data_IF_964774561410
#
_entry.id   IF_964774561410
#
_cell.length_a   1.000
_cell.length_b   1.000
_cell.length_c   1.000
_cell.angle_alpha   90.00
_cell.angle_beta   90.00
_cell.angle_gamma   90.00
#
_symmetry.space_group_name_H-M   'P 1'
#
loop_
_entity.id
_entity.type
_entity.pdbx_description
1 polymer ?
#
# COMPACT_ATOMS: atom_id res chain seq x y z
N UNK A 1 27.05 4.49 -0.30
CA UNK A 1 25.23 5.39 -0.44
C UNK A 1 24.83 5.05 -0.75
N UNK A 2 23.84 4.34 -0.06
CA UNK A 2 22.41 4.14 -0.22
C UNK A 2 21.23 4.95 -1.28
N UNK A 3 20.52 4.71 -1.84
CA UNK A 3 19.03 4.84 -2.45
C UNK A 3 18.69 5.36 -1.73
N UNK A 4 17.56 6.38 -1.58
CA UNK A 4 16.71 6.20 -0.64
C UNK A 4 15.60 4.97 -1.22
N UNK A 5 14.86 4.70 -0.45
CA UNK A 5 13.49 3.36 -0.72
C UNK A 5 12.47 4.62 -1.63
N UNK A 6 11.93 3.94 -2.06
CA UNK A 6 10.97 4.87 -2.91
C UNK A 6 9.46 4.21 -2.38
N UNK A 7 8.28 4.97 -1.95
CA UNK A 7 6.85 4.32 -1.44
C UNK A 7 6.28 5.15 -2.61
N UNK A 8 5.23 4.74 -3.02
CA UNK A 8 3.90 5.20 -3.57
C UNK A 8 2.63 5.04 -2.92
N UNK A 9 2.24 6.61 -2.74
CA UNK A 9 1.17 6.88 -2.10
C UNK A 9 -0.10 7.02 -2.74
N UNK A 10 -1.03 5.95 -2.68
CA UNK A 10 -2.44 6.23 -3.07
C UNK A 10 -3.92 6.50 -3.08
N UNK A 11 -4.30 8.05 -2.74
CA UNK A 11 -5.34 8.10 -2.15
C UNK A 11 -5.59 9.32 -2.90
N UNK A 12 -7.69 9.22 -2.42
CA UNK A 12 -7.83 10.61 -3.01
C UNK A 12 -8.37 11.60 -2.10
N UNK A 13 -7.92 11.35 -1.07
CA UNK A 13 -7.76 12.69 0.27
C UNK A 13 -6.51 13.35 0.26
N UNK A 14 -6.70 14.48 -0.34
CA UNK A 14 -5.30 15.15 -0.48
C UNK A 14 -5.01 14.89 1.03
N UNK A 15 -5.53 15.52 2.43
CA UNK A 15 -4.93 15.99 2.81
C UNK A 15 -4.25 14.70 3.68
N UNK A 16 -4.82 13.97 3.57
CA UNK A 16 -3.91 12.29 3.79
C UNK A 16 -2.89 12.45 3.29
N UNK A 17 -2.83 12.60 1.59
CA UNK A 17 -1.57 12.44 0.88
C UNK A 17 -0.85 13.29 1.47
N UNK A 18 -1.01 14.49 1.88
CA UNK A 18 0.02 15.60 2.26
C UNK A 18 0.62 14.71 3.74
N UNK A 19 -0.24 14.65 4.69
CA UNK A 19 0.05 14.13 5.99
C UNK A 19 1.12 12.81 5.74
N UNK A 20 0.91 12.14 5.25
CA UNK A 20 1.51 10.96 5.47
C UNK A 20 2.86 11.04 4.27
N UNK A 21 2.77 11.66 3.45
CA UNK A 21 4.00 12.33 2.30
C UNK A 21 5.08 12.70 3.50
N UNK A 22 4.14 13.83 3.80
CA UNK A 22 5.61 14.75 4.84
C UNK A 22 6.15 13.34 6.21
N UNK A 23 5.55 12.99 6.68
CA UNK A 23 6.08 12.06 7.69
C UNK A 23 6.54 10.98 7.20
N UNK A 24 6.19 10.03 5.85
CA UNK A 24 7.13 9.15 5.41
C UNK A 24 8.56 9.80 5.00
N UNK A 25 8.67 10.97 4.34
CA UNK A 25 9.20 11.46 3.58
C UNK A 25 10.49 11.66 4.63
N UNK A 26 10.12 12.30 6.29
CA UNK A 26 10.65 12.22 7.32
C UNK A 26 11.68 10.99 7.82
N UNK A 27 10.83 10.42 7.73
CA UNK A 27 11.82 9.08 8.12
C UNK A 27 12.95 8.59 6.81
N UNK A 28 12.96 9.27 6.15
CA UNK A 28 14.12 8.95 5.25
C UNK A 28 13.88 8.35 3.80
N UNK A 29 12.41 8.17 3.39
CA UNK A 29 11.86 7.88 2.12
C UNK A 29 11.49 9.04 0.79
N UNK A 30 11.64 8.24 0.13
CA UNK A 30 10.91 9.23 -1.42
C UNK A 30 9.59 9.36 -1.34
N UNK A 31 9.18 9.82 -1.86
CA UNK A 31 7.58 9.34 -1.81
C UNK A 31 7.17 9.91 -3.00
N UNK A 32 6.17 9.21 -3.85
CA UNK A 32 5.59 9.65 -4.99
C UNK A 32 4.40 9.51 -4.42
N UNK A 33 3.15 10.47 -5.09
CA UNK A 33 2.04 9.93 -4.92
C UNK A 33 1.33 10.40 -5.69
N UNK A 34 -0.41 9.47 -5.46
CA UNK A 34 -1.46 10.12 -6.59
C UNK A 34 -2.16 10.13 -6.03
N UNK A 35 -3.02 10.43 -6.82
CA UNK A 35 -4.36 11.15 -6.28
C UNK A 35 -5.81 9.87 -6.63
N UNK A 36 -5.38 8.88 -7.15
CA UNK A 36 -6.22 7.82 -7.80
C UNK A 36 -5.46 6.75 -8.65
N UNK A 37 -6.49 5.91 -9.05
CA UNK A 37 -6.08 4.80 -9.88
C UNK A 37 -5.13 4.87 -10.92
N UNK A 38 -5.57 6.23 -11.97
CA UNK A 38 -5.29 6.49 -13.09
C UNK A 38 -3.78 7.05 -12.36
N UNK A 39 -3.60 7.75 -11.86
CA UNK A 39 -2.27 8.43 -12.03
C UNK A 39 -1.24 7.43 -10.88
N UNK A 40 -2.08 6.74 -10.33
CA UNK A 40 -1.30 5.74 -9.52
C UNK A 40 -0.34 4.16 -10.25
N UNK A 41 -1.23 4.11 -11.66
CA UNK A 41 -1.08 3.27 -12.65
C UNK A 41 0.73 4.13 -13.80
N UNK A 42 -0.01 5.48 -13.78
CA UNK A 42 0.96 6.08 -14.93
C UNK A 42 2.46 6.05 -14.12
N UNK A 43 1.98 6.22 -12.48
CA UNK A 43 3.25 6.35 -11.38
C UNK A 43 4.12 4.91 -11.71
N UNK A 44 2.96 4.12 -11.57
CA UNK A 44 4.10 2.71 -12.10
C UNK A 44 5.25 2.17 -13.24
N UNK A 45 4.27 3.48 -14.25
CA UNK A 45 5.17 3.28 -15.68
C UNK A 45 6.57 3.81 -15.58
N UNK A 46 6.57 4.81 -14.70
CA UNK A 46 7.93 5.50 -14.51
C UNK A 46 8.67 4.71 -13.86
N UNK A 47 8.49 3.84 -13.14
CA UNK A 47 9.23 2.99 -12.20
C UNK A 47 8.92 2.29 -11.25
N UNK A 48 9.38 1.50 -10.62
CA UNK A 48 9.38 0.43 -9.52
C UNK A 48 9.08 0.83 -8.13
N UNK A 49 8.21 0.84 -7.72
CA UNK A 49 8.31 1.28 -6.07
C UNK A 49 8.53 0.34 -5.23
N UNK A 50 9.74 0.92 -4.18
CA UNK A 50 9.93 0.29 -3.02
C UNK A 50 8.68 -1.15 -2.42
N UNK A 51 7.57 -0.24 -2.55
CA UNK A 51 6.29 -0.45 -1.37
C UNK A 51 5.13 0.35 -1.78
N UNK A 52 3.99 0.11 -1.81
CA UNK A 52 2.90 0.80 -2.00
C UNK A 52 1.93 1.24 -0.95
N UNK A 53 1.18 2.31 -0.65
CA UNK A 53 0.32 2.14 0.21
C UNK A 53 -0.80 2.58 -0.50
N UNK A 54 -1.68 1.82 -0.35
CA UNK A 54 -2.93 2.47 -1.35
C UNK A 54 -4.20 2.44 -0.87
N UNK A 55 -5.10 3.47 -0.33
CA UNK A 55 -6.04 3.65 0.09
C UNK A 55 -7.33 2.67 -0.75
N UNK A 56 -7.87 1.90 -0.11
CA UNK A 56 -8.91 0.56 -0.71
C UNK A 56 -10.29 1.38 -1.72
N UNK A 57 -10.48 2.37 -0.83
CA UNK A 57 -11.75 3.09 -2.15
C UNK A 57 -11.41 4.17 -2.13
N UNK A 58 -11.57 4.73 -3.73
CA UNK A 58 -10.92 6.36 -4.52
C UNK A 58 -12.01 6.04 -4.88
N UNK A 59 -11.80 6.40 -6.34
CA UNK A 59 -13.24 6.86 -7.52
C UNK A 59 -14.34 5.46 -7.37
N UNK A 60 -13.70 4.70 -7.26
CA UNK A 60 -14.75 3.56 -7.06
C UNK A 60 -14.60 2.31 -6.17
N UNK A 61 -15.35 1.48 -5.47
CA UNK A 61 -15.63 0.76 -4.76
C UNK A 61 -14.00 0.11 -4.16
N UNK A 62 -13.80 -0.49 -5.54
CA UNK A 62 -12.28 -1.53 -5.37
C UNK A 62 -10.74 -0.90 -6.37
N UNK A 63 -10.98 0.25 -6.20
CA UNK A 63 -10.02 0.77 -7.06
C UNK A 63 -8.82 0.23 -6.70
N UNK A 64 -8.60 -0.02 -4.71
CA UNK A 64 -7.24 -0.23 -4.20
C UNK A 64 -7.19 -1.33 -4.78
N UNK A 65 -7.84 -2.31 -4.80
CA UNK A 65 -7.60 -3.76 -5.37
C UNK A 65 -7.22 -4.12 -6.15
N UNK A 66 -7.88 -3.03 -7.49
CA UNK A 66 -7.91 -3.08 -8.66
C UNK A 66 -5.79 -2.95 -9.08
N UNK A 67 -5.87 -2.04 -8.36
CA UNK A 67 -4.00 -1.06 -8.44
C UNK A 67 -3.49 -2.43 -8.06
N UNK A 68 -3.50 -3.02 -6.63
CA UNK A 68 -2.55 -3.79 -6.02
C UNK A 68 -2.62 -5.19 -7.15
N UNK A 69 -3.55 -5.56 -7.43
CA UNK A 69 -3.15 -6.62 -8.78
C UNK A 69 -2.63 -6.07 -10.02
N UNK A 70 -2.56 -4.85 -10.33
CA UNK A 70 -1.64 -4.45 -11.16
C UNK A 70 -0.04 -4.80 -10.61
N UNK A 71 -0.06 -3.83 -9.71
CA UNK A 71 1.43 -3.57 -8.90
C UNK A 71 2.15 -5.05 -8.59
N UNK A 72 1.28 -6.56 -8.43
CA UNK A 72 1.90 -7.36 -8.34
C UNK A 72 2.01 -8.54 -9.46
N UNK A 73 1.22 -7.64 -10.48
CA UNK A 73 1.63 -8.23 -11.65
C UNK A 73 2.61 -7.70 -12.22
N UNK A 74 3.03 -6.23 -12.14
CA UNK A 74 4.28 -5.98 -13.16
C UNK A 74 5.51 -5.95 -11.81
N UNK A 75 5.15 -5.97 -10.60
CA UNK A 75 6.23 -5.88 -9.45
C UNK A 75 5.93 -6.72 -8.76
N UNK A 76 6.26 -8.57 -8.99
CA UNK A 76 5.48 -9.03 -7.79
C UNK A 76 6.02 -9.23 -6.66
N UNK A 77 7.53 -8.36 -6.29
CA UNK A 77 8.21 -8.34 -5.20
C UNK A 77 7.81 -6.73 -4.71
N UNK A 78 7.10 -5.96 -4.93
CA UNK A 78 6.43 -4.84 -4.16
C UNK A 78 5.60 -5.36 -3.15
N UNK A 79 5.86 -4.72 -2.03
CA UNK A 79 4.88 -5.19 -1.24
C UNK A 79 3.59 -3.98 -0.83
N UNK A 80 2.36 -4.28 -0.75
CA UNK A 80 1.42 -3.42 -0.62
C UNK A 80 0.73 -3.19 0.42
N UNK A 81 0.68 -2.26 1.15
CA UNK A 81 -0.26 -1.94 2.04
C UNK A 81 -2.01 -1.51 2.13
N UNK A 82 -2.87 -1.86 2.10
CA UNK A 82 -3.97 -1.18 1.74
C UNK A 82 -4.48 -1.06 2.72
N UNK A 83 -4.72 0.48 2.87
CA UNK A 83 -5.83 1.56 4.18
C UNK A 83 -7.31 0.82 3.64
N UNK A 84 -7.88 0.67 4.54
CA UNK A 84 -9.53 0.65 4.42
C UNK A 84 -10.24 1.17 5.42
N UNK A 85 -11.47 2.03 4.93
CA UNK A 85 -12.45 2.54 6.26
C UNK A 85 -13.51 1.68 6.56
N UNK A 86 -12.83 1.42 7.85
CA UNK A 86 -14.00 -0.14 8.53
C UNK A 86 -14.93 0.76 9.33
N UNK A 87 -16.45 0.48 8.92
CA UNK A 87 -17.19 0.80 9.93
C UNK A 87 -18.12 0.06 10.74
N UNK A 88 -18.77 0.47 11.69
CA UNK A 88 -19.49 -0.56 12.16
C UNK A 88 -20.26 -1.17 11.72
N UNK A 89 -20.91 -0.38 10.65
CA UNK A 89 -21.99 -1.20 9.89
C UNK A 89 -21.38 -1.84 8.37
N UNK A 90 -20.06 -1.71 8.37
CA UNK A 90 -20.06 -2.78 7.55
C UNK A 90 -18.48 -3.09 7.69
N UNK A 91 -18.03 -2.97 8.33
CA UNK A 91 -16.93 -3.77 8.92
C UNK A 91 -16.89 -4.82 9.06
N UNK A 92 -17.75 -5.42 9.89
CA UNK A 92 -17.81 -7.36 9.85
C UNK A 92 -17.92 -7.33 8.69
N UNK A 93 -18.95 -7.11 7.59
CA UNK A 93 -19.16 -7.59 6.13
C UNK A 93 -18.07 -7.42 5.40
N UNK A 94 -17.19 -6.80 5.78
CA UNK A 94 -16.18 -6.56 5.04
C UNK A 94 -15.28 -7.10 5.14
N UNK A 95 -14.77 -7.32 6.45
CA UNK A 95 -13.62 -8.71 6.84
C UNK A 95 -14.27 -10.21 7.19
N UNK A 96 -15.41 -10.13 6.50
CA UNK A 96 -16.17 -11.34 6.61
C UNK A 96 -15.52 -12.00 5.10
N UNK A 97 -16.31 -11.14 4.37
CA UNK A 97 -16.03 -11.00 3.11
C UNK A 97 -14.32 -11.25 2.51
N UNK A 98 -13.67 -10.22 3.25
CA UNK A 98 -12.30 -10.23 2.98
C UNK A 98 -11.07 -11.57 3.28
N UNK A 99 -11.81 -12.13 3.17
CA UNK A 99 -11.28 -13.24 3.80
C UNK A 99 -10.93 -14.21 2.61
N UNK A 100 -12.15 -14.35 1.47
CA UNK A 100 -12.26 -14.77 0.45
C UNK A 100 -11.20 -13.54 -0.69
N UNK A 101 -11.83 -12.40 -0.37
CA UNK A 101 -10.79 -11.25 -1.18
C UNK A 101 -9.36 -11.31 -0.92
N UNK A 102 -8.75 -11.33 0.09
CA UNK A 102 -7.47 -11.39 0.29
C UNK A 102 -6.77 -12.48 -0.15
N UNK A 103 -7.32 -13.62 -0.40
CA UNK A 103 -6.66 -14.64 -0.95
C UNK A 103 -6.78 -14.12 -2.82
N UNK A 104 -7.44 -13.05 -3.15
CA UNK A 104 -7.18 -12.70 -4.48
C UNK A 104 -6.31 -11.88 -4.76
N UNK A 105 -6.51 -10.27 -3.76
CA UNK A 105 -6.24 -9.60 -3.57
C UNK A 105 -4.40 -9.39 -3.60
N UNK A 106 -3.78 -10.37 -2.69
CA UNK A 106 -2.49 -10.74 -2.73
C UNK A 106 -1.54 -9.26 -2.34
N UNK A 107 -2.87 -8.53 -1.25
CA UNK A 107 -1.81 -7.49 -0.39
C UNK A 107 -0.98 -7.89 0.50
N UNK A 108 -0.60 -7.36 0.79
CA UNK A 108 0.61 -7.79 1.87
C UNK A 108 0.35 -7.52 3.56
N UNK A 109 -0.25 -6.11 3.70
CA UNK A 109 -1.06 -5.40 4.34
C UNK A 109 -2.10 -5.11 4.51
N UNK A 110 -2.96 -5.18 5.59
CA UNK A 110 -4.18 -4.52 5.45
C UNK A 110 -4.64 -3.56 6.48
N UNK A 111 -4.28 -2.34 6.71
CA UNK A 111 -4.46 -1.48 8.08
C UNK A 111 -6.22 -0.66 8.13
N UNK A 112 -6.68 -0.09 9.16
CA UNK A 112 -7.63 0.00 8.99
C UNK A 112 -7.27 1.73 8.97
N UNK A 113 -8.81 2.54 8.72
CA UNK A 113 -8.66 4.16 8.66
C UNK A 113 -9.75 4.77 10.42
N UNK A 114 -8.84 5.23 10.94
CA UNK A 114 -7.79 6.40 10.25
C UNK A 114 -6.70 5.67 11.26
N UNK A 115 -5.77 5.81 9.79
CA UNK A 115 -4.23 5.12 10.13
C UNK A 115 -3.69 5.82 11.36
N UNK A 116 -2.51 5.12 12.57
CA UNK A 116 -2.18 5.71 13.45
C UNK A 116 -0.23 6.08 12.31
N UNK A 117 0.05 6.75 12.30
CA UNK A 117 1.21 7.33 11.21
C UNK A 117 2.32 5.92 12.17
N UNK A 118 2.25 5.68 13.52
CA UNK A 118 3.33 4.71 14.16
C UNK A 118 3.03 3.47 13.14
N UNK A 119 1.95 3.21 13.12
CA UNK A 119 1.43 1.32 12.83
C UNK A 119 2.02 1.28 11.15
N UNK A 120 1.86 2.73 10.79
CA UNK A 120 1.95 2.64 9.34
C UNK A 120 3.53 2.70 9.40
N UNK A 121 4.43 3.35 9.68
CA UNK A 121 5.61 3.21 9.76
C UNK A 121 6.34 2.11 10.11
N UNK A 122 5.70 1.45 11.23
CA UNK A 122 6.55 -0.83 11.57
C UNK A 122 5.66 -1.02 10.49
N UNK A 123 4.68 -0.68 9.71
CA UNK A 123 4.31 -1.64 8.42
C UNK A 123 5.19 -1.78 7.21
N UNK A 124 5.84 -0.35 7.30
CA UNK A 124 6.01 0.13 6.01
C UNK A 124 8.45 -0.82 6.17
N UNK A 125 8.26 -0.61 7.51
CA UNK A 125 9.85 -0.66 7.61
C UNK A 125 9.83 -2.06 8.17
N UNK A 126 8.79 -2.88 8.03
CA UNK A 126 8.63 -4.56 8.30
C UNK A 126 8.96 -4.94 7.04
N UNK A 127 8.48 -4.23 6.23
CA UNK A 127 8.24 -5.10 4.65
C UNK A 127 9.53 -4.39 3.71
N UNK A 128 9.79 -3.20 4.31
CA UNK A 128 11.01 -3.25 3.57
C UNK A 128 12.06 -4.53 3.82
N UNK A 129 12.51 -4.39 5.15
CA UNK A 129 12.75 -5.01 5.34
C UNK A 129 12.82 -6.96 5.20
N UNK A 130 11.92 -7.50 5.39
CA UNK A 130 11.80 -8.85 5.07
C UNK A 130 11.31 -9.06 3.51
N UNK A 131 11.03 -8.65 2.70
CA UNK A 131 10.68 -9.47 1.52
C UNK A 131 11.89 -10.22 0.59
N UNK A 132 13.31 -9.35 0.85
CA UNK A 132 14.54 -10.37 0.35
C UNK A 132 14.36 -11.38 1.14
N UNK A 133 14.16 -11.52 2.37
CA UNK A 133 13.91 -12.74 3.33
C UNK A 133 13.38 -13.75 2.93
N UNK A 134 12.29 -13.44 2.68
CA UNK A 134 11.27 -14.46 2.34
C UNK A 134 11.57 -14.97 1.05
N UNK A 135 12.11 -14.43 0.05
CA UNK A 135 12.74 -15.19 -0.71
C UNK A 135 13.92 -16.10 -0.56
N UNK A 136 14.30 -15.45 0.51
CA UNK A 136 15.07 -16.21 0.78
C UNK A 136 15.10 -17.72 1.34
N UNK A 137 13.82 -17.18 2.40
CA UNK A 137 13.67 -18.38 2.92
C UNK A 137 13.20 -19.67 2.26
N UNK A 138 12.97 -19.43 1.24
CA UNK A 138 12.16 -20.17 0.35
C UNK A 138 13.73 -21.51 0.28
N UNK A 139 14.41 -21.20 0.56
CA UNK A 139 15.00 -21.62 0.68
C UNK A 139 15.39 -22.24 1.81
N UNK A 140 14.81 -22.27 2.84
CA UNK A 140 14.53 -22.80 2.77
C UNK A 140 15.06 -23.48 2.99
#
# INVERSE_FOLDING_TARGET
MTAKKRLLLVDDDLDILEQLSLALAGEGYEVVTAQGRQEGEEALMLGRPDLAVIDLMMEEMDSGFVLCHEIKKLYPGTPVIILTAVTSATGLDFHARSAGARAWVKADALLDKPVRFEQLREEVRRLLLSPTMEASVVHH
#
